data_IF_217850995816
#
_entry.id   IF_217850995816
#
_cell.length_a   1.000
_cell.length_b   1.000
_cell.length_c   1.000
_cell.angle_alpha   90.00
_cell.angle_beta   90.00
_cell.angle_gamma   90.00
#
_symmetry.space_group_name_H-M   'P 1'
#
loop_
_entity.id
_entity.type
_entity.pdbx_description
1 polymer ?
#
# COMPACT_ATOMS: atom_id res chain seq x y z
N UNK A 1 1.27 -2.26 -25.82
CA UNK A 1 1.45 -2.31 -24.13
C UNK A 1 3.31 -1.97 -24.46
N UNK A 2 3.39 -1.35 -23.71
CA UNK A 2 5.04 -1.06 -23.68
C UNK A 2 5.53 -2.54 -23.04
N UNK A 3 6.74 -2.42 -23.77
CA UNK A 3 7.67 -3.59 -23.14
C UNK A 3 7.87 -3.10 -21.55
N UNK A 4 8.21 -4.34 -20.99
CA UNK A 4 8.92 -4.21 -19.31
C UNK A 4 10.29 -3.71 -19.68
N UNK A 5 10.87 -3.74 -20.45
CA UNK A 5 12.46 -3.11 -20.58
C UNK A 5 12.53 -1.79 -21.28
N UNK A 6 11.21 -1.49 -21.60
CA UNK A 6 11.26 -0.03 -22.22
C UNK A 6 10.94 1.14 -20.41
N UNK A 7 9.91 0.40 -19.59
CA UNK A 7 9.89 0.55 -18.76
C UNK A 7 10.84 0.84 -17.63
N UNK A 8 11.34 0.02 -17.40
CA UNK A 8 12.66 -1.35 -16.46
C UNK A 8 13.56 -1.32 -17.33
N UNK A 9 14.79 -0.43 -17.99
CA UNK A 9 15.38 -0.93 -18.69
C UNK A 9 16.88 -1.22 -18.06
N UNK A 10 16.76 -1.24 -16.69
CA UNK A 10 17.47 -1.61 -15.24
C UNK A 10 16.94 -2.71 -14.38
N UNK A 11 18.07 -3.19 -13.84
CA UNK A 11 17.40 -4.37 -12.71
C UNK A 11 16.69 -4.12 -11.90
N UNK A 12 15.51 -4.07 -11.24
CA UNK A 12 15.01 -3.59 -10.05
C UNK A 12 15.57 -3.81 -8.62
N UNK A 13 16.34 -2.28 -8.28
CA UNK A 13 16.94 -2.68 -7.17
C UNK A 13 16.09 -2.18 -5.86
N UNK A 14 16.10 -2.11 -4.63
CA UNK A 14 15.91 -2.16 -3.60
C UNK A 14 14.40 -2.78 -2.67
N UNK A 15 13.46 -2.49 -2.06
CA UNK A 15 12.81 -2.94 -1.24
C UNK A 15 11.33 -2.75 -0.65
N UNK A 16 10.92 -3.07 -0.01
CA UNK A 16 9.22 -2.84 1.24
C UNK A 16 10.14 -1.43 1.82
N UNK A 17 9.00 -0.37 1.26
CA UNK A 17 9.28 0.86 1.95
C UNK A 17 8.01 1.58 2.61
N UNK A 18 7.97 1.91 3.91
CA UNK A 18 7.07 1.92 4.89
C UNK A 18 7.26 3.28 5.39
N UNK A 19 6.87 4.20 4.78
CA UNK A 19 7.11 5.99 5.40
C UNK A 19 6.32 6.22 5.99
N UNK A 20 5.05 5.48 5.53
CA UNK A 20 4.01 6.24 7.37
C UNK A 20 4.04 6.09 8.74
N UNK A 21 5.65 5.25 8.96
CA UNK A 21 6.01 4.63 9.90
C UNK A 21 7.10 5.68 10.42
N UNK A 22 7.30 6.71 9.92
CA UNK A 22 8.14 7.76 10.41
C UNK A 22 8.03 9.12 9.87
N UNK A 23 8.45 9.96 10.19
CA UNK A 23 8.55 11.75 9.92
C UNK A 23 8.77 11.97 8.32
N UNK A 24 8.26 13.29 8.34
CA UNK A 24 8.74 13.24 6.92
C UNK A 24 10.64 13.70 6.39
N UNK A 25 11.05 14.23 7.88
CA UNK A 25 12.20 14.63 7.86
C UNK A 25 12.98 13.11 7.40
N UNK A 26 12.72 12.13 7.42
CA UNK A 26 13.12 11.05 7.68
C UNK A 26 12.80 10.39 6.03
N UNK A 27 11.96 10.45 5.35
CA UNK A 27 11.61 10.38 3.75
C UNK A 27 12.23 10.99 3.39
N UNK A 28 13.02 12.49 3.25
CA UNK A 28 13.73 13.05 2.59
C UNK A 28 15.09 12.37 2.62
N UNK A 29 15.49 12.62 3.70
CA UNK A 29 16.60 11.55 3.78
C UNK A 29 17.33 9.86 3.60
N UNK A 30 16.16 9.50 3.48
CA UNK A 30 15.80 8.18 3.01
C UNK A 30 15.85 8.19 1.20
N UNK A 31 15.49 9.19 0.92
CA UNK A 31 15.35 8.99 -0.79
C UNK A 31 16.85 9.52 -1.30
N UNK A 32 17.46 10.56 -0.17
CA UNK A 32 18.82 10.92 -0.47
C UNK A 32 19.90 9.14 -0.27
N UNK A 33 19.42 9.00 1.02
CA UNK A 33 20.34 7.78 0.66
C UNK A 33 20.38 6.32 0.12
N UNK A 34 19.32 6.23 -0.83
CA UNK A 34 18.32 5.77 -1.68
C UNK A 34 19.07 5.73 -2.63
N UNK A 35 19.04 7.51 -3.83
CA UNK A 35 19.96 7.19 -4.56
C UNK A 35 21.71 7.27 -4.53
N UNK A 36 22.21 7.57 -2.99
CA UNK A 36 23.44 7.09 -2.80
C UNK A 36 23.83 5.56 -2.90
N UNK A 37 23.50 4.55 -2.16
CA UNK A 37 22.65 3.33 -2.59
C UNK A 37 22.62 2.49 -3.94
N UNK A 38 22.34 3.38 -4.93
CA UNK A 38 22.30 3.13 -6.25
C UNK A 38 20.24 2.28 -6.34
N UNK A 39 19.64 2.38 -5.07
CA UNK A 39 18.50 1.89 -4.90
C UNK A 39 17.25 3.13 -6.15
N UNK A 40 16.92 1.82 -7.19
CA UNK A 40 15.94 2.56 -8.64
C UNK A 40 14.15 1.91 -8.54
N UNK A 41 13.92 1.40 -7.64
CA UNK A 41 12.69 0.59 -7.02
C UNK A 41 12.01 0.69 -5.73
N UNK A 42 11.29 0.99 -5.25
CA UNK A 42 10.48 0.17 -3.88
C UNK A 42 9.24 0.36 -3.91
N UNK A 43 8.75 -0.95 -3.12
CA UNK A 43 7.53 -1.25 -2.66
C UNK A 43 6.56 -0.77 -2.06
N UNK A 44 5.81 0.46 -2.38
CA UNK A 44 5.51 1.34 -1.57
C UNK A 44 3.77 0.77 -1.27
N UNK A 45 3.28 0.70 0.36
CA UNK A 45 1.77 0.93 0.46
C UNK A 45 1.53 -0.08 1.13
N UNK A 46 1.76 -1.36 1.36
CA UNK A 46 1.69 -2.84 1.23
C UNK A 46 0.60 -2.61 2.48
N UNK A 47 0.62 -2.53 3.20
CA UNK A 47 -0.21 -2.65 4.67
C UNK A 47 -0.58 -1.32 5.28
N UNK A 48 -0.85 -0.50 4.37
CA UNK A 48 -1.29 0.89 4.42
C UNK A 48 -2.88 0.95 4.02
N UNK A 49 -3.69 0.22 4.33
CA UNK A 49 -5.01 0.84 3.91
C UNK A 49 -5.44 1.33 5.67
N UNK A 50 -5.09 1.14 6.51
CA UNK A 50 -5.36 1.94 7.75
C UNK A 50 -5.38 3.33 8.38
N UNK A 51 -4.02 3.80 7.14
CA UNK A 51 -3.71 5.17 7.69
C UNK A 51 -4.54 5.61 6.14
N UNK A 52 -4.43 5.02 4.79
CA UNK A 52 -5.69 5.66 3.81
C UNK A 52 -6.74 5.87 3.67
N UNK A 53 -7.56 4.72 4.15
CA UNK A 53 -8.79 4.49 5.13
C UNK A 53 -8.95 4.59 6.65
N UNK A 54 -8.86 5.69 7.32
CA UNK A 54 -9.20 5.64 8.59
C UNK A 54 -10.50 4.88 9.34
N UNK A 55 -11.41 5.40 8.76
CA UNK A 55 -13.11 5.16 8.70
C UNK A 55 -13.34 4.92 7.66
N UNK A 56 -14.85 4.07 7.29
CA UNK A 56 -15.61 3.54 6.15
C UNK A 56 -15.52 4.81 4.98
N UNK A 57 -15.29 4.67 4.44
CA UNK A 57 -15.05 6.17 3.73
C UNK A 57 -14.43 6.95 3.28
N UNK A 58 -13.44 7.64 5.00
CA UNK A 58 -12.88 8.48 5.07
C UNK A 58 -11.02 8.25 4.91
N UNK A 59 -10.81 8.86 3.17
CA UNK A 59 -9.90 8.59 3.14
C UNK A 59 -8.95 9.78 2.63
N UNK A 60 -7.81 9.19 3.14
CA UNK A 60 -6.37 9.99 3.54
C UNK A 60 -5.14 9.56 2.24
N UNK A 61 -4.76 10.07 1.15
CA UNK A 61 -3.61 10.32 0.67
C UNK A 61 -2.54 11.19 0.16
N UNK A 62 -2.50 12.22 1.31
CA UNK A 62 -2.00 13.37 1.15
C UNK A 62 -0.94 12.72 1.11
N UNK A 63 -0.26 11.74 2.52
CA UNK A 63 1.16 11.20 2.81
C UNK A 63 1.36 10.68 1.78
N UNK A 64 0.74 10.07 1.19
CA UNK A 64 1.45 8.90 0.02
C UNK A 64 1.83 9.78 -1.61
N UNK A 65 1.12 10.34 -1.78
CA UNK A 65 1.03 12.12 -2.87
C UNK A 65 2.82 12.15 -2.80
N UNK A 66 2.92 13.06 -1.29
CA UNK A 66 3.89 13.51 -1.33
C UNK A 66 5.46 12.32 -0.85
N UNK A 67 5.01 11.17 -0.59
CA UNK A 67 6.38 10.29 -0.43
C UNK A 67 6.55 9.54 -2.27
N UNK A 68 5.33 9.73 -3.47
CA UNK A 68 5.46 9.20 -4.54
C UNK A 68 6.08 10.67 -4.74
N UNK A 69 6.24 11.90 -4.65
CA UNK A 69 7.14 12.74 -5.24
C UNK A 69 8.21 13.15 -4.83
N UNK A 70 8.68 12.61 -3.37
CA UNK A 70 9.84 12.66 -3.30
C UNK A 70 11.12 11.87 -4.02
N UNK A 71 10.23 10.57 -3.93
CA UNK A 71 11.11 9.03 -4.76
C UNK A 71 11.32 9.76 -6.43
N UNK A 72 9.82 10.14 -6.95
CA UNK A 72 10.16 10.26 -8.30
C UNK A 72 11.29 11.80 -7.96
N UNK A 73 11.63 12.61 -7.49
CA UNK A 73 12.20 13.34 -7.62
C UNK A 73 13.66 13.09 -7.36
N UNK A 74 13.93 11.52 -6.59
CA UNK A 74 15.20 11.30 -6.16
C UNK A 74 15.39 10.28 -7.51
N UNK A 75 14.60 10.27 -8.64
CA UNK A 75 14.71 9.12 -9.46
C UNK A 75 14.35 7.41 -8.99
N UNK A 76 13.93 6.98 -8.07
CA UNK A 76 13.45 6.17 -7.48
C UNK A 76 12.30 5.47 -7.74
N UNK A 77 11.66 4.96 -8.72
CA UNK A 77 10.42 4.16 -9.30
C UNK A 77 9.58 3.56 -8.01
N UNK A 78 8.85 3.86 -8.08
CA UNK A 78 7.49 2.77 -7.31
C UNK A 78 6.93 1.40 -7.72
N UNK A 79 7.07 0.54 -7.16
CA UNK A 79 5.88 -0.52 -7.35
C UNK A 79 4.77 -0.23 -6.17
N UNK A 80 3.50 0.34 -6.34
CA UNK A 80 2.66 0.60 -5.55
C UNK A 80 1.79 -0.73 -5.74
N UNK A 81 1.34 -0.59 -4.26
CA UNK A 81 1.15 -1.50 -4.14
C UNK A 81 -0.75 -1.50 -3.89
N UNK A 82 -1.65 -2.13 -3.68
CA UNK A 82 -2.93 -2.31 -3.48
C UNK A 82 -3.59 -2.18 -2.15
N UNK A 83 -2.39 -1.46 -1.02
CA UNK A 83 -2.61 -1.54 0.12
C UNK A 83 -3.43 -3.07 1.17
N UNK A 84 -3.90 -3.83 0.41
CA UNK A 84 -5.25 -4.91 0.93
C UNK A 84 -4.00 -5.73 1.79
N UNK A 85 -3.61 -5.99 1.94
CA UNK A 85 -2.58 -7.28 2.19
C UNK A 85 -3.16 -7.62 4.13
N UNK A 86 -3.36 -6.20 4.54
CA UNK A 86 -4.18 -6.44 6.11
C UNK A 86 -5.75 -5.40 6.00
N UNK A 87 -6.46 -5.73 6.66
CA UNK A 87 -8.16 -4.90 7.10
C UNK A 87 -7.38 -4.11 7.91
N UNK A 88 -8.20 -2.84 7.73
CA UNK A 88 -8.07 -1.93 9.10
C UNK A 88 -8.89 -2.87 10.20
N UNK A 89 -8.85 -2.07 11.37
CA UNK A 89 -9.51 -2.39 12.70
C UNK A 89 -10.85 -1.98 12.51
N UNK A 90 -11.31 -1.05 11.64
CA UNK A 90 -12.72 -0.46 11.90
C UNK A 90 -13.51 -1.66 11.21
N UNK A 91 -12.92 -2.17 10.03
CA UNK A 91 -13.76 -3.41 8.99
C UNK A 91 -13.60 -4.53 9.60
N UNK A 92 -13.72 -5.61 10.23
CA UNK A 92 -13.12 -6.28 11.23
C UNK A 92 -14.11 -5.97 12.12
N UNK A 93 -14.37 -5.12 12.80
CA UNK A 93 -15.63 -4.52 13.73
C UNK A 93 -16.65 -4.51 13.43
N UNK A 94 -17.08 -3.88 12.25
CA UNK A 94 -18.46 -3.23 11.40
C UNK A 94 -18.72 -4.40 10.38
N UNK A 95 -17.98 -5.06 9.67
CA UNK A 95 -17.72 -6.41 9.03
C UNK A 95 -17.42 -7.65 9.48
N UNK A 96 -18.22 -8.32 10.91
CA UNK A 96 -17.43 -9.04 11.78
C UNK A 96 -17.90 -10.72 11.08
N UNK A 97 -18.11 -10.84 9.70
CA UNK A 97 -18.51 -11.81 8.88
C UNK A 97 -17.14 -11.53 7.69
N UNK A 98 -16.55 -10.64 8.00
CA UNK A 98 -15.35 -10.49 7.12
C UNK A 98 -14.18 -11.37 7.54
N UNK A 99 -14.34 -11.79 8.93
CA UNK A 99 -12.88 -12.93 9.36
C UNK A 99 -12.89 -13.95 8.66
N UNK A 100 -12.07 -14.45 9.10
CA UNK A 100 -11.91 -16.05 8.70
C UNK A 100 -11.63 -16.63 9.81
N UNK A 101 -12.22 -18.16 9.62
CA UNK A 101 -12.66 -19.24 10.42
C UNK A 101 -11.06 -19.93 10.13
N UNK A 102 -10.69 -20.94 11.76
CA UNK A 102 -10.14 -21.87 11.96
C UNK A 102 -10.82 -23.14 11.21
N UNK A 103 -10.13 -24.06 11.31
CA UNK A 103 -10.46 -25.81 10.66
C UNK A 103 -11.49 -26.26 11.91
N UNK A 104 -11.55 -25.59 12.99
CA UNK A 104 -12.61 -25.92 14.05
C UNK A 104 -13.86 -24.70 14.33
N UNK A 105 -13.98 -23.28 13.03
CA UNK A 105 -15.03 -22.52 13.60
C UNK A 105 -14.38 -21.50 14.18
N UNK A 106 -13.34 -21.27 14.79
CA UNK A 106 -13.03 -19.90 15.41
C UNK A 106 -12.61 -18.54 14.48
N UNK A 107 -12.94 -17.91 14.98
CA UNK A 107 -12.59 -16.41 14.30
C UNK A 107 -11.57 -15.93 14.64
N UNK A 108 -10.60 -15.74 13.73
CA UNK A 108 -9.43 -15.01 13.54
C UNK A 108 -9.56 -14.04 14.46
N UNK A 109 -8.62 -13.02 15.56
CA UNK A 109 -8.95 -11.96 16.16
C UNK A 109 -8.01 -11.16 15.57
N UNK A 110 -8.42 -9.65 15.67
CA UNK A 110 -7.72 -8.88 15.03
C UNK A 110 -6.19 -8.85 16.64
N UNK A 111 -5.08 -8.08 15.37
CA UNK A 111 -3.65 -7.83 16.00
C UNK A 111 -2.38 -8.34 15.53
N UNK A 112 -2.70 -8.95 14.34
CA UNK A 112 -1.94 -9.27 13.67
C UNK A 112 -2.25 -9.22 12.16
N UNK A 113 -2.05 -10.09 11.37
CA UNK A 113 -2.86 -9.35 9.80
C UNK A 113 -3.32 -10.86 8.91
N UNK A 114 -3.82 -10.38 7.91
CA UNK A 114 -4.24 -11.49 6.96
C UNK A 114 -5.70 -12.24 7.82
N UNK A 115 -6.13 -11.90 8.65
CA UNK A 115 -7.14 -12.36 9.51
C UNK A 115 -8.83 -12.59 8.20
N UNK A 116 -8.42 -11.97 7.24
CA UNK A 116 -9.97 -11.73 6.49
C UNK A 116 -9.91 -12.93 5.54
N UNK A 117 -11.51 -13.24 5.43
CA UNK A 117 -11.99 -13.70 4.54
C UNK A 117 -12.09 -13.92 3.26
N UNK A 118 -11.17 -14.67 2.46
CA UNK A 118 -11.09 -13.97 0.56
C UNK A 118 -12.71 -13.89 0.05
N UNK A 119 -13.48 -14.80 0.72
CA UNK A 119 -14.80 -15.31 0.15
C UNK A 119 -16.06 -13.81 0.65
N UNK A 120 -15.54 -13.25 1.56
CA UNK A 120 -16.54 -12.19 2.18
C UNK A 120 -16.70 -11.40 1.44
N UNK A 121 -18.18 -10.92 0.80
CA UNK A 121 -18.54 -9.95 0.26
C UNK A 121 -18.45 -8.70 0.51
N UNK A 122 -18.67 -8.31 1.96
CA UNK A 122 -18.14 -6.95 2.49
C UNK A 122 -16.36 -6.78 2.43
N UNK A 123 -15.95 -7.51 2.83
CA UNK A 123 -14.24 -7.66 2.05
C UNK A 123 -13.88 -7.13 0.29
N UNK A 124 -14.19 -8.26 -0.22
CA UNK A 124 -14.44 -7.91 -1.74
C UNK A 124 -15.00 -6.35 -2.14
N UNK A 125 -16.02 -5.87 -1.60
CA UNK A 125 -16.78 -5.02 -2.11
C UNK A 125 -15.28 -3.52 -1.37
N UNK A 126 -15.27 -3.70 -0.13
CA UNK A 126 -14.23 -3.02 0.65
C UNK A 126 -12.85 -2.48 -0.41
N UNK A 127 -12.32 -4.15 -0.59
CA UNK A 127 -10.90 -3.78 -1.20
C UNK A 127 -11.21 -3.25 -3.00
N UNK A 128 -12.29 -3.25 -3.41
CA UNK A 128 -12.53 -3.17 -5.02
C UNK A 128 -12.71 -1.73 -4.94
N UNK A 129 -12.89 -0.68 -3.59
CA UNK A 129 -13.24 0.58 -3.31
C UNK A 129 -11.97 1.14 -3.60
N UNK A 130 -11.08 0.43 -2.69
CA UNK A 130 -9.54 1.23 -2.30
C UNK A 130 -9.02 0.69 -3.45
N UNK A 131 -8.76 -0.03 -4.19
CA UNK A 131 -7.93 -0.66 -5.08
C UNK A 131 -8.30 1.10 -6.46
N UNK A 132 -10.00 0.39 -7.18
CA UNK A 132 -10.21 1.72 -7.44
C UNK A 132 -9.64 2.92 -7.63
N UNK A 133 -9.46 3.68 -6.35
CA UNK A 133 -9.11 5.04 -5.78
C UNK A 133 -7.79 5.34 -5.85
N UNK A 134 -6.87 4.12 -5.79
CA UNK A 134 -5.37 4.41 -6.21
C UNK A 134 -5.70 3.89 -7.61
N UNK A 135 -6.36 3.32 -8.37
CA UNK A 135 -5.81 3.13 -9.46
C UNK A 135 -6.22 4.34 -10.40
N UNK A 136 -7.31 5.02 -9.89
CA UNK A 136 -8.14 6.66 -10.51
C UNK A 136 -7.07 7.65 -10.16
N UNK A 137 -6.26 7.93 -8.85
CA UNK A 137 -5.88 8.53 -8.39
C UNK A 137 -3.97 8.64 -8.86
N UNK A 138 -3.69 7.48 -9.15
CA UNK A 138 -2.03 7.21 -9.70
C UNK A 138 -2.14 7.55 -11.13
N UNK A 139 -3.05 7.19 -12.02
CA UNK A 139 -3.03 6.65 -13.26
C UNK A 139 -2.20 7.35 -13.98
N UNK A 140 -2.21 8.63 -13.92
CA UNK A 140 -0.86 9.47 -14.57
C UNK A 140 0.24 9.79 -14.06
N UNK A 141 0.48 8.94 -12.55
CA UNK A 141 2.36 9.05 -12.08
C UNK A 141 3.05 8.50 -13.12
N UNK A 142 3.80 9.24 -13.96
CA UNK A 142 4.91 8.32 -14.29
C UNK A 142 5.93 9.03 -13.66
N UNK A 143 7.47 8.05 -13.96
CA UNK A 143 8.71 7.74 -13.56
C UNK A 143 9.02 9.10 -14.86
#
# INVERSE_FOLDING_TARGET
MRAVSEVLPFISYGGDYNPEQWSEDVWLEDARLMKKAGVNMVSLGIFSWGVLERSEGEFDFGWLDKVMNILHDHGVGVNLATATASTPAWLSKKYPGSIALDQHKNPYSFGSRQHYSPNSPDYIRRIEILVRKLGERYKDHRL
#
